data_IF_968320869207
#
_entry.id   IF_968320869207
#
_cell.length_a   1.000
_cell.length_b   1.000
_cell.length_c   1.000
_cell.angle_alpha   90.00
_cell.angle_beta   90.00
_cell.angle_gamma   90.00
#
_symmetry.space_group_name_H-M   'P 1'
#
loop_
_entity.id
_entity.type
_entity.pdbx_description
1 polymer ?
#
# COMPACT_ATOMS: atom_id res chain seq x y z
N UNK A 1 5.56 -9.62 15.20
CA UNK A 1 7.10 -9.26 15.61
C UNK A 1 7.25 -9.06 17.21
N UNK A 2 6.72 -8.56 18.21
CA UNK A 2 7.23 -7.74 18.86
C UNK A 2 7.03 -8.88 19.82
N UNK A 3 6.60 -10.06 20.13
CA UNK A 3 5.90 -11.18 21.04
C UNK A 3 7.04 -12.07 20.43
N UNK A 4 8.36 -12.09 19.78
CA UNK A 4 9.07 -13.02 19.51
C UNK A 4 10.62 -11.97 19.59
N UNK A 5 11.66 -12.90 20.63
CA UNK A 5 12.66 -12.26 20.47
C UNK A 5 13.60 -12.57 18.83
N UNK A 6 13.38 -13.54 18.44
CA UNK A 6 14.44 -13.88 17.37
C UNK A 6 13.89 -12.57 15.94
N UNK A 7 12.07 -12.87 16.07
CA UNK A 7 11.76 -11.73 14.92
C UNK A 7 12.33 -10.36 15.49
N UNK A 8 12.88 -9.88 16.77
CA UNK A 8 13.07 -9.23 16.58
C UNK A 8 14.27 -8.37 16.15
N UNK A 9 15.02 -10.02 16.32
CA UNK A 9 16.47 -9.46 16.18
C UNK A 9 17.07 -9.55 14.75
N UNK A 10 15.83 -9.79 14.08
CA UNK A 10 15.67 -9.90 12.58
C UNK A 10 15.88 -8.39 11.64
N UNK A 11 14.69 -7.46 12.78
CA UNK A 11 14.11 -6.30 12.41
C UNK A 11 15.72 -5.25 13.03
N UNK A 12 16.41 -5.86 13.91
CA UNK A 12 17.23 -4.48 14.42
C UNK A 12 18.23 -4.78 13.90
N UNK A 13 18.34 -6.21 12.96
CA UNK A 13 19.45 -6.08 12.09
C UNK A 13 20.13 -5.08 10.58
N UNK A 14 17.70 -4.45 10.61
CA UNK A 14 18.38 -3.51 9.48
C UNK A 14 16.95 -4.34 8.79
N UNK A 15 16.61 -3.37 7.94
CA UNK A 15 15.22 -3.93 6.94
C UNK A 15 15.98 -4.31 5.67
N UNK A 16 17.39 -3.58 5.01
CA UNK A 16 17.67 -4.60 3.82
C UNK A 16 17.60 -5.80 3.44
N UNK A 17 17.13 -6.37 2.58
CA UNK A 17 17.75 -7.75 2.70
C UNK A 17 17.06 -8.39 3.56
N UNK A 18 15.58 -8.18 4.12
CA UNK A 18 15.06 -8.49 5.35
C UNK A 18 14.08 -9.68 5.22
N UNK A 19 13.28 -9.77 3.88
CA UNK A 19 12.56 -10.43 3.28
C UNK A 19 13.31 -11.48 2.99
N UNK A 20 14.91 -11.57 2.13
CA UNK A 20 15.47 -13.01 2.04
C UNK A 20 16.11 -13.68 3.49
N UNK A 21 16.63 -12.81 4.15
CA UNK A 21 16.58 -13.75 5.61
C UNK A 21 15.56 -14.45 6.39
N UNK A 22 14.33 -13.38 6.39
CA UNK A 22 13.11 -14.18 6.84
C UNK A 22 12.76 -15.63 6.04
N UNK A 23 12.55 -14.96 4.65
CA UNK A 23 12.23 -16.70 4.16
C UNK A 23 13.30 -17.79 4.17
N UNK A 24 14.58 -17.39 4.09
CA UNK A 24 15.76 -18.26 4.89
C UNK A 24 15.82 -19.02 5.96
N UNK A 25 14.96 -18.51 6.85
CA UNK A 25 14.61 -18.94 8.35
C UNK A 25 14.06 -20.33 8.44
N UNK A 26 15.02 -21.04 9.19
CA UNK A 26 13.72 -22.46 9.36
C UNK A 26 12.80 -22.16 10.72
N UNK A 27 13.32 -21.13 11.17
CA UNK A 27 12.39 -20.44 12.30
C UNK A 27 10.52 -20.40 12.50
N UNK A 28 10.12 -21.13 12.89
CA UNK A 28 8.51 -21.15 13.41
C UNK A 28 7.89 -19.99 13.23
N UNK A 29 8.38 -18.63 14.17
CA UNK A 29 8.29 -17.90 14.13
C UNK A 29 8.55 -16.65 13.26
N UNK A 30 9.62 -17.04 11.74
CA UNK A 30 9.78 -16.62 11.04
C UNK A 30 9.10 -16.78 9.57
N UNK A 31 8.43 -18.43 10.00
CA UNK A 31 7.40 -18.88 8.69
C UNK A 31 6.24 -18.42 8.79
N UNK A 32 5.59 -18.36 10.46
CA UNK A 32 4.53 -17.54 10.61
C UNK A 32 4.37 -16.48 10.05
N UNK A 33 5.56 -15.30 10.49
CA UNK A 33 5.29 -13.88 9.66
C UNK A 33 5.01 -13.98 8.34
N UNK A 34 6.05 -14.77 7.64
CA UNK A 34 6.10 -14.70 6.24
C UNK A 34 4.81 -15.24 5.30
N UNK A 35 3.96 -16.27 6.32
CA UNK A 35 2.56 -16.69 5.82
C UNK A 35 1.77 -15.53 5.97
N UNK A 36 2.32 -14.52 6.70
CA UNK A 36 1.25 -13.51 7.04
C UNK A 36 1.36 -12.52 6.10
N UNK A 37 2.93 -12.00 6.36
CA UNK A 37 2.99 -11.25 5.55
C UNK A 37 2.99 -11.55 4.16
N UNK A 38 2.91 -12.40 3.19
CA UNK A 38 2.43 -13.05 2.31
C UNK A 38 1.42 -13.10 1.43
N UNK A 39 0.21 -13.49 2.63
CA UNK A 39 -1.32 -12.89 2.70
C UNK A 39 -1.40 -11.04 2.67
N UNK A 40 -1.11 -10.71 2.97
CA UNK A 40 -0.88 -9.40 3.37
C UNK A 40 -0.18 -8.84 1.80
N UNK A 41 1.19 -9.16 1.30
CA UNK A 41 1.37 -8.60 0.00
C UNK A 41 0.36 -8.99 -1.21
N UNK A 42 -0.27 -10.34 -1.09
CA UNK A 42 -1.44 -10.73 -2.10
C UNK A 42 -2.36 -10.03 -1.91
N UNK A 43 -3.01 -8.86 -0.94
CA UNK A 43 -4.05 -7.99 -0.98
C UNK A 43 -3.23 -6.55 -1.46
N UNK A 44 -2.32 -6.10 -0.57
CA UNK A 44 -2.19 -4.66 -0.89
C UNK A 44 -0.61 -4.80 -1.14
N UNK A 45 0.19 -5.79 -2.23
CA UNK A 45 1.45 -5.42 -2.63
C UNK A 45 1.43 -4.70 -3.52
N UNK A 46 -0.21 -4.22 -4.37
CA UNK A 46 0.15 -2.94 -5.46
C UNK A 46 0.36 -2.33 -4.92
N UNK A 47 0.22 -1.75 -3.85
CA UNK A 47 0.44 -0.52 -3.13
C UNK A 47 1.93 0.05 -2.94
N UNK A 48 2.64 1.29 -2.56
CA UNK A 48 3.51 1.89 -2.60
C UNK A 48 3.81 2.85 -2.42
N UNK A 49 4.79 3.84 -2.37
CA UNK A 49 5.03 5.00 -1.70
C UNK A 49 4.50 5.88 -3.34
N UNK A 50 4.70 5.73 -4.31
CA UNK A 50 4.20 6.56 -5.15
C UNK A 50 3.46 5.37 -6.04
N UNK A 51 2.22 5.00 -6.15
CA UNK A 51 1.94 3.86 -6.56
C UNK A 51 0.94 4.05 -7.71
N UNK A 52 1.04 5.69 -8.87
CA UNK A 52 0.13 5.79 -9.80
C UNK A 52 1.47 5.83 -10.46
N UNK A 53 2.76 5.91 -10.54
CA UNK A 53 3.54 5.88 -11.20
C UNK A 53 4.17 4.50 -11.80
N UNK A 54 4.73 3.78 -12.89
CA UNK A 54 4.79 2.72 -13.12
C UNK A 54 6.21 2.19 -13.07
N UNK A 55 7.06 3.09 -12.84
CA UNK A 55 8.58 2.85 -12.56
C UNK A 55 8.60 2.30 -11.00
N UNK A 56 7.76 3.24 -10.02
CA UNK A 56 7.74 3.33 -9.27
C UNK A 56 7.96 1.93 -7.94
N UNK A 57 8.88 1.54 -7.18
CA UNK A 57 8.72 0.34 -6.62
C UNK A 57 7.30 -0.02 -5.67
N UNK A 58 6.78 -0.94 -5.47
CA UNK A 58 5.86 -1.16 -4.86
C UNK A 58 6.26 -2.38 -3.67
N UNK A 59 4.89 -2.60 -2.46
CA UNK A 59 4.86 -3.98 -2.06
C UNK A 59 5.51 -5.26 -1.93
N UNK A 60 4.89 -5.48 -3.25
CA UNK A 60 4.97 -6.56 -4.14
C UNK A 60 6.34 -6.80 -4.64
N UNK A 61 6.92 -5.95 -5.21
CA UNK A 61 8.19 -5.86 -6.32
C UNK A 61 9.60 -5.42 -5.66
N UNK A 62 9.65 -4.71 -3.97
CA UNK A 62 10.11 -4.51 -3.02
C UNK A 62 9.96 -4.52 -1.78
N UNK A 63 9.62 -6.11 -1.05
CA UNK A 63 8.87 -6.01 0.14
C UNK A 63 9.81 -5.13 1.30
N UNK A 64 10.98 -5.60 1.00
CA UNK A 64 11.57 -4.39 2.19
C UNK A 64 11.08 -2.98 2.29
N UNK A 65 10.31 -2.61 1.41
CA UNK A 65 9.50 -1.18 1.72
C UNK A 65 8.45 -1.67 2.18
N UNK A 66 7.72 -2.31 2.51
CA UNK A 66 6.62 -3.03 3.45
C UNK A 66 7.24 -3.29 5.13
N UNK A 67 8.41 -3.98 4.78
CA UNK A 67 8.95 -4.62 6.27
C UNK A 67 9.93 -3.34 6.72
N UNK A 68 9.89 -2.18 6.07
CA UNK A 68 10.69 -1.17 6.51
C UNK A 68 9.60 -0.23 7.26
N UNK A 69 8.09 -0.29 7.00
CA UNK A 69 7.24 0.49 6.98
C UNK A 69 6.33 -0.62 8.52
N UNK A 70 6.63 -2.22 8.74
CA UNK A 70 6.23 -2.40 9.81
C UNK A 70 7.68 -2.66 11.17
N UNK A 71 8.50 -2.24 10.66
CA UNK A 71 9.94 -2.01 11.46
C UNK A 71 9.57 -0.71 12.20
N UNK A 72 9.14 0.50 11.43
CA UNK A 72 8.84 1.58 12.27
C UNK A 72 7.54 1.57 12.82
N UNK A 73 6.50 1.00 12.67
CA UNK A 73 5.66 0.82 13.32
C UNK A 73 5.34 0.00 14.71
N UNK A 74 6.17 -1.16 14.90
CA UNK A 74 6.64 -2.24 15.95
C UNK A 74 7.71 -1.40 17.00
N UNK A 75 8.49 0.06 16.37
CA UNK A 75 9.04 0.73 17.36
C UNK A 75 8.13 1.83 17.80
N UNK A 76 6.95 2.21 17.07
CA UNK A 76 6.40 3.42 17.69
C UNK A 76 5.33 2.92 18.98
N UNK A 77 5.02 3.92 19.80
CA UNK A 77 4.27 3.71 20.70
C UNK A 77 3.18 3.42 20.76
N UNK A 78 2.39 2.26 21.34
CA UNK A 78 1.03 1.81 21.33
C UNK A 78 -0.04 3.17 21.33
N UNK A 79 0.35 4.01 21.60
CA UNK A 79 -0.98 4.72 21.22
C UNK A 79 -0.95 5.83 20.33
N UNK A 80 0.17 5.34 18.77
CA UNK A 80 0.16 5.51 18.04
C UNK A 80 -0.94 4.70 16.93
N UNK A 81 -1.31 3.34 18.00
CA UNK A 81 -1.98 2.66 16.83
C UNK A 81 -3.18 3.12 15.96
N UNK A 82 -3.49 2.97 14.57
CA UNK A 82 -4.82 2.89 13.57
C UNK A 82 -5.21 2.86 14.33
N UNK A 83 -5.79 1.84 14.84
CA UNK A 83 -7.05 1.57 15.25
C UNK A 83 -7.54 2.80 16.66
N UNK A 84 -6.76 3.09 17.18
CA UNK A 84 -6.99 3.70 18.90
C UNK A 84 -7.43 5.15 17.66
N UNK A 85 -6.95 5.72 16.83
CA UNK A 85 -7.35 7.07 15.88
C UNK A 85 -8.63 6.55 15.17
N UNK A 86 -8.75 5.71 14.45
CA UNK A 86 -9.95 5.26 14.19
C UNK A 86 -10.98 5.73 14.82
N UNK A 87 -11.26 5.10 15.99
CA UNK A 87 -12.49 4.88 17.27
C UNK A 87 -12.55 6.24 17.69
N UNK A 88 -11.40 7.33 17.73
CA UNK A 88 -11.48 8.71 18.52
C UNK A 88 -12.18 9.40 17.25
N UNK A 89 -11.83 9.50 15.80
CA UNK A 89 -12.51 10.05 14.58
C UNK A 89 -13.50 9.79 14.60
N UNK A 90 -14.14 8.76 14.87
CA UNK A 90 -15.41 7.98 14.13
C UNK A 90 -15.93 8.78 15.61
N UNK A 91 -15.85 8.68 16.71
CA UNK A 91 -16.26 9.38 17.84
C UNK A 91 -16.43 10.66 17.80
N UNK A 92 -15.63 11.65 17.32
CA UNK A 92 -15.24 13.18 16.92
C UNK A 92 -16.86 13.31 15.73
N UNK A 93 -16.50 12.75 14.44
CA UNK A 93 -17.60 13.22 13.61
C UNK A 93 -18.78 12.80 14.13
N UNK A 94 -18.84 11.64 14.77
CA UNK A 94 -20.80 11.01 15.38
C UNK A 94 -20.93 12.64 16.28
N UNK A 95 -20.08 13.07 17.20
CA UNK A 95 -20.28 14.19 17.94
C UNK A 95 -20.41 16.08 17.10
N UNK A 96 -19.71 15.99 16.60
CA UNK A 96 -19.87 16.68 15.50
C UNK A 96 -20.71 17.18 14.41
N UNK A 97 -21.13 15.77 14.04
CA UNK A 97 -22.43 15.59 12.95
C UNK A 97 -23.86 16.03 13.92
N UNK A 98 -24.08 15.65 15.22
CA UNK A 98 -25.25 15.58 16.25
C UNK A 98 -24.96 17.34 16.35
N UNK A 99 -24.25 18.09 16.81
CA UNK A 99 -24.16 19.76 16.78
C UNK A 99 -24.23 19.98 15.92
N UNK A 100 -23.86 19.51 14.84
CA UNK A 100 -24.15 20.71 13.45
C UNK A 100 -25.80 20.58 13.00
N UNK A 101 -26.35 19.22 13.25
CA UNK A 101 -27.42 18.68 12.85
C UNK A 101 -28.69 19.58 14.11
N UNK A 102 -27.98 20.12 14.88
CA UNK A 102 -28.70 20.51 16.34
C UNK A 102 -28.71 22.27 16.02
N UNK A 103 -27.89 22.39 15.54
CA UNK A 103 -27.80 23.96 14.96
C UNK A 103 -28.55 24.63 13.95
N UNK A 104 -28.75 23.77 13.01
CA UNK A 104 -29.73 24.28 11.48
C UNK A 104 -31.09 23.54 12.17
N UNK A 105 -31.02 23.15 13.21
CA UNK A 105 -32.49 21.96 13.40
C UNK A 105 -33.62 23.04 12.81
N UNK A 106 -33.79 24.73 13.37
CA UNK A 106 -34.42 25.53 13.01
C UNK A 106 -34.78 25.85 11.40
N UNK A 107 -33.93 25.62 10.47
CA UNK A 107 -34.08 24.85 9.61
C UNK A 107 -34.23 23.84 8.88
N UNK A 108 -35.22 23.33 8.49
CA UNK A 108 -35.36 21.97 8.18
C UNK A 108 -35.03 21.44 6.77
N UNK A 109 -34.63 22.72 5.70
CA UNK A 109 -34.58 22.41 4.67
C UNK A 109 -32.78 22.12 4.98
N UNK A 110 -32.13 23.34 5.53
CA UNK A 110 -30.95 23.01 5.14
C UNK A 110 -30.55 21.81 6.18
N UNK A 111 -31.21 21.37 7.46
CA UNK A 111 -30.66 20.23 8.13
C UNK A 111 -31.32 19.11 7.62
N UNK A 112 -32.10 18.66 6.35
CA UNK A 112 -32.03 17.37 5.71
C UNK A 112 -30.88 17.69 4.58
N UNK A 113 -30.76 18.76 4.04
CA UNK A 113 -29.30 18.46 3.27
C UNK A 113 -27.92 17.97 4.23
N UNK A 114 -27.87 18.92 4.98
CA UNK A 114 -26.58 18.66 6.22
C UNK A 114 -26.72 16.77 5.99
N UNK A 115 -27.90 16.28 6.78
CA UNK A 115 -27.67 15.34 7.07
C UNK A 115 -27.89 13.93 5.79
N UNK A 116 -28.18 14.60 4.91
CA UNK A 116 -28.24 13.62 3.75
C UNK A 116 -26.80 13.73 3.06
N UNK A 117 -26.19 14.72 3.60
CA UNK A 117 -24.89 14.74 2.98
C UNK A 117 -24.17 14.37 3.97
N UNK A 118 -23.84 13.95 5.13
CA UNK A 118 -23.55 13.44 5.84
C UNK A 118 -23.22 11.89 5.73
N UNK A 119 -24.22 11.44 5.57
CA UNK A 119 -25.00 9.90 5.21
C UNK A 119 -24.11 9.70 3.82
N UNK A 120 -24.20 10.41 3.26
CA UNK A 120 -23.83 10.19 1.48
C UNK A 120 -22.16 10.00 1.50
N UNK A 121 -21.75 10.77 2.77
CA UNK A 121 -20.15 10.92 2.54
C UNK A 121 -19.77 9.37 2.85
N UNK A 122 -20.30 8.98 4.12
CA UNK A 122 -19.84 7.96 4.42
C UNK A 122 -20.02 6.99 4.37
N UNK A 123 -21.15 6.79 3.53
CA UNK A 123 -21.51 5.64 2.39
C UNK A 123 -20.28 5.60 1.27
N UNK A 124 -20.28 7.23 0.49
CA UNK A 124 -19.08 7.12 -0.73
C UNK A 124 -17.93 7.01 -0.28
N UNK A 125 -17.07 7.44 0.53
CA UNK A 125 -15.41 7.34 0.74
C UNK A 125 -14.92 5.56 0.96
N UNK A 126 -15.73 4.99 1.07
CA UNK A 126 -15.49 3.71 1.32
C UNK A 126 -15.20 3.03 0.01
N UNK A 127 -16.46 3.54 -0.49
CA UNK A 127 -16.40 3.26 -1.87
C UNK A 127 -15.30 3.94 -2.87
N UNK A 128 -14.67 5.07 -2.58
CA UNK A 128 -13.72 5.67 -3.52
C UNK A 128 -12.95 5.31 -3.21
N UNK A 129 -11.92 4.79 -2.16
CA UNK A 129 -11.24 3.97 -1.58
C UNK A 129 -10.98 2.81 -2.15
N UNK A 130 -12.09 1.65 -2.58
CA UNK A 130 -11.93 0.22 -3.16
C UNK A 130 -11.94 1.22 -4.84
N UNK A 131 -12.46 2.26 -5.02
CA UNK A 131 -12.04 2.32 -6.97
C UNK A 131 -10.63 2.94 -6.91
N UNK A 132 -9.95 3.64 -5.84
CA UNK A 132 -8.54 4.10 -6.22
C UNK A 132 -7.91 2.47 -5.86
N UNK A 133 -8.49 1.93 -4.99
CA UNK A 133 -7.15 0.79 -4.75
C UNK A 133 -7.69 -0.20 -6.43
N UNK A 134 -8.28 -0.75 -6.94
CA UNK A 134 -8.86 -1.43 -7.81
C UNK A 134 -7.69 -0.27 -9.45
N UNK A 135 -8.17 0.67 -9.61
CA UNK A 135 -7.53 1.79 -10.49
C UNK A 135 -5.65 1.70 -9.88
N UNK A 136 -5.28 0.58 -8.87
CA UNK A 136 -4.22 0.77 -8.82
C UNK A 136 -3.64 -0.65 -9.02
N UNK A 137 -4.34 -1.99 -9.10
CA UNK A 137 -4.32 -3.00 -9.61
C UNK A 137 -4.13 -2.75 -10.64
N UNK A 138 -4.53 -2.46 -11.88
CA UNK A 138 -5.10 -2.20 -12.90
C UNK A 138 -3.31 -1.12 -13.31
N UNK A 139 -2.74 -0.85 -12.78
CA UNK A 139 -1.77 -0.07 -13.01
C UNK A 139 -0.37 -0.80 -12.34
N UNK A 140 -0.42 -1.66 -11.48
CA UNK A 140 0.21 -2.42 -11.16
C UNK A 140 0.92 -3.42 -12.16
N UNK A 141 -0.29 -4.42 -12.47
CA UNK A 141 -0.68 -4.89 -13.60
C UNK A 141 0.76 -4.78 -14.83
N UNK A 142 0.32 -3.61 -15.20
CA UNK A 142 1.09 -2.40 -16.27
C UNK A 142 2.21 -2.70 -15.68
N UNK A 143 2.27 -2.25 -14.39
CA UNK A 143 4.20 -2.11 -13.96
C UNK A 143 4.98 -3.37 -13.98
N UNK A 144 4.43 -4.56 -13.45
CA UNK A 144 4.84 -5.70 -13.73
C UNK A 144 5.38 -6.36 -14.86
N UNK A 145 4.51 -5.97 -15.83
CA UNK A 145 4.91 -6.35 -16.98
C UNK A 145 6.32 -5.41 -17.85
N UNK A 146 6.19 -4.75 -17.17
CA UNK A 146 7.13 -3.35 -18.08
C UNK A 146 8.63 -3.71 -17.31
N UNK A 147 8.31 -4.40 -15.76
CA UNK A 147 9.56 -4.69 -15.16
C UNK A 147 10.00 -5.66 -16.03
N UNK A 148 9.38 -7.07 -16.17
CA UNK A 148 9.84 -8.18 -16.65
C UNK A 148 10.37 -7.63 -17.80
N UNK A 149 10.00 -6.70 -19.02
CA UNK A 149 10.66 -6.62 -20.33
C UNK A 149 11.67 -5.58 -19.59
N UNK A 150 11.97 -4.52 -18.58
CA UNK A 150 13.32 -3.62 -18.44
C UNK A 150 14.48 -5.09 -18.05
N UNK A 151 13.87 -6.16 -16.95
CA UNK A 151 14.62 -7.43 -16.72
C UNK A 151 15.48 -8.05 -18.09
N UNK A 152 14.92 -8.43 -18.56
CA UNK A 152 15.11 -8.98 -20.05
C UNK A 152 15.84 -8.27 -20.77
N UNK A 153 15.42 -6.79 -20.90
CA UNK A 153 16.82 -6.15 -21.69
C UNK A 153 18.12 -5.69 -21.22
N UNK A 154 18.00 -5.45 -19.77
CA UNK A 154 19.39 -6.13 -18.80
C UNK A 154 19.68 -7.07 -19.15
N UNK A 155 19.41 -8.29 -18.94
CA UNK A 155 20.02 -9.24 -19.18
C UNK A 155 20.84 -9.64 -20.83
N UNK A 156 19.74 -9.18 -21.73
CA UNK A 156 20.12 -8.72 -22.88
C UNK A 156 21.38 -7.54 -22.58
N UNK A 157 21.42 -6.76 -22.16
CA UNK A 157 22.79 -5.70 -21.96
C UNK A 157 22.30 -4.40 -23.25
N UNK A 158 21.08 -4.43 -23.44
CA UNK A 158 20.47 -3.10 -23.94
C UNK A 158 19.62 -2.44 -23.09
N UNK A 159 19.66 -2.18 -21.60
CA UNK A 159 19.58 -1.68 -20.80
C UNK A 159 20.36 -1.64 -19.54
N UNK A 160 20.52 -0.69 -19.07
CA UNK A 160 21.38 -0.22 -17.72
C UNK A 160 20.80 -0.94 -16.44
N UNK A 161 19.51 -0.60 -16.18
CA UNK A 161 18.92 -0.57 -15.23
C UNK A 161 16.89 -1.19 -15.55
N UNK A 162 16.37 -2.53 -14.55
CA UNK A 162 15.15 -2.17 -15.15
C UNK A 162 13.64 -1.52 -15.42
N UNK A 163 14.27 -0.30 -14.58
CA UNK A 163 13.13 0.75 -15.30
C UNK A 163 13.41 1.94 -16.12
N UNK A 164 14.83 1.32 -16.84
CA UNK A 164 15.05 2.27 -18.41
C UNK A 164 13.87 2.23 -19.08
N UNK A 165 13.15 1.27 -18.98
CA UNK A 165 12.36 1.23 -20.25
C UNK A 165 11.16 2.72 -20.04
N UNK A 166 10.97 3.58 -18.63
CA UNK A 166 10.32 4.88 -18.51
C UNK A 166 11.23 5.85 -19.23
N UNK A 167 12.28 5.51 -20.11
CA UNK A 167 13.44 6.45 -20.49
C UNK A 167 12.42 6.19 -21.91
N UNK A 168 11.90 5.33 -22.02
CA UNK A 168 11.40 5.03 -23.95
C UNK A 168 10.08 5.43 -24.44
N UNK A 169 10.35 6.06 -25.49
CA UNK A 169 9.07 7.19 -26.07
C UNK A 169 8.29 6.13 -26.46
N UNK A 170 6.93 6.27 -26.67
CA UNK A 170 5.90 5.60 -27.06
C UNK A 170 6.05 4.46 -28.09
N UNK A 171 6.79 5.05 -29.39
CA UNK A 171 6.47 4.30 -30.44
C UNK A 171 8.16 2.92 -30.24
N UNK A 172 8.91 3.58 -29.35
CA UNK A 172 9.98 2.33 -29.23
C UNK A 172 9.20 1.55 -27.80
N UNK A 173 8.55 1.70 -26.66
CA UNK A 173 8.02 1.03 -26.38
C UNK A 173 7.13 -0.16 -26.70
N UNK A 174 6.47 0.41 -27.92
CA UNK A 174 5.51 -0.47 -28.71
C UNK A 174 6.41 -1.28 -29.23
N UNK A 175 7.54 -1.27 -29.83
CA UNK A 175 8.32 -2.14 -30.29
C UNK A 175 8.95 -3.04 -29.56
N UNK A 176 9.13 -2.74 -28.23
CA UNK A 176 9.94 -3.38 -27.31
C UNK A 176 8.83 -4.55 -26.87
N UNK A 177 7.31 -4.25 -27.01
CA UNK A 177 6.25 -4.67 -26.80
C UNK A 177 5.84 -5.73 -27.66
N UNK A 178 5.90 -5.48 -29.18
CA UNK A 178 6.03 -6.51 -30.43
C UNK A 178 7.27 -7.19 -30.25
N UNK A 179 8.17 -7.22 -29.69
CA UNK A 179 9.92 -7.81 -30.19
C UNK A 179 10.47 -7.88 -28.36
N UNK A 180 9.70 -9.15 -27.55
CA UNK A 180 10.35 -8.68 -26.34
C UNK A 180 11.55 -9.73 -25.55
N UNK A 181 12.02 -10.23 -26.92
CA UNK A 181 13.32 -10.52 -27.46
C UNK A 181 13.66 -12.08 -26.54
#
# INVERSE_FOLDING_TARGET
VVESNELMAMFDAGYTGLDDRLRASDSEAAMGFIAAFDSFLFSYGCRGPNEWEARSPTWETEPDLALAAIDRMRLSDASAAPQLHNDDRRSEREFLGAEIAAMVEGDPETHGQFVAALNSATVFMPGRERTKTNNIKLVHELRVALHEIGHRRVQAGTFHKHDDFGLLTRPELKNEVANPG
#
